data_IF_833537349547
#
_entry.id   IF_833537349547
#
_cell.length_a   1.000
_cell.length_b   1.000
_cell.length_c   1.000
_cell.angle_alpha   90.00
_cell.angle_beta   90.00
_cell.angle_gamma   90.00
#
_symmetry.space_group_name_H-M   'P 1'
#
loop_
_entity.id
_entity.type
_entity.pdbx_description
1 polymer ?
#
# COMPACT_ATOMS: atom_id res chain seq x y z
N UNK A 1 -19.47 1.76 -7.58
CA UNK A 1 -17.71 2.52 -8.38
C UNK A 1 -17.51 3.54 -9.22
N UNK A 2 -16.97 4.57 -8.78
CA UNK A 2 -16.94 5.41 -10.37
C UNK A 2 -15.35 5.35 -10.65
N UNK A 3 -16.05 4.34 -12.05
CA UNK A 3 -14.60 4.21 -12.63
C UNK A 3 -13.33 5.43 -13.45
N UNK A 4 -13.57 6.58 -13.07
CA UNK A 4 -13.61 7.47 -13.71
C UNK A 4 -12.10 8.40 -12.71
N UNK A 5 -11.41 7.74 -11.42
CA UNK A 5 -11.13 8.12 -10.57
C UNK A 5 -10.27 7.09 -10.22
N UNK A 6 -9.14 7.40 -9.76
CA UNK A 6 -7.99 6.24 -9.03
C UNK A 6 -7.64 6.77 -7.75
N UNK A 7 -7.48 6.66 -6.58
CA UNK A 7 -7.16 6.98 -5.80
C UNK A 7 -5.89 6.24 -5.10
N UNK A 8 -5.05 7.05 -4.62
CA UNK A 8 -3.48 6.55 -3.83
C UNK A 8 -3.54 7.19 -2.86
N UNK A 9 -2.74 6.34 -1.96
CA UNK A 9 -2.61 6.69 -0.21
C UNK A 9 -1.14 7.13 -0.52
N UNK A 10 -1.40 7.77 0.53
CA UNK A 10 0.38 8.30 1.06
C UNK A 10 1.02 7.46 0.72
N UNK A 11 2.49 8.42 0.96
CA UNK A 11 3.54 7.47 0.53
C UNK A 11 4.05 6.41 2.05
N UNK A 12 4.19 5.30 2.09
CA UNK A 12 4.55 4.64 3.43
C UNK A 12 6.07 3.84 2.87
N UNK A 13 6.80 3.78 4.19
CA UNK A 13 8.00 3.24 3.59
C UNK A 13 8.09 1.57 4.00
N UNK A 14 7.91 0.83 2.68
CA UNK A 14 8.41 -0.20 2.64
C UNK A 14 8.81 -0.80 3.93
N UNK A 15 10.08 -0.03 4.31
CA UNK A 15 11.07 -1.11 5.36
C UNK A 15 10.05 -0.80 6.62
N UNK A 16 9.12 -0.06 7.28
CA UNK A 16 8.47 0.46 8.24
C UNK A 16 7.23 -1.05 8.18
N UNK A 17 6.35 -0.77 6.77
CA UNK A 17 5.64 -1.94 6.62
C UNK A 17 5.78 -3.35 6.65
N UNK A 18 7.31 -3.86 6.42
CA UNK A 18 7.97 -5.06 7.25
C UNK A 18 7.80 -5.29 8.58
N UNK A 19 8.69 -4.07 8.74
CA UNK A 19 9.09 -4.39 10.03
C UNK A 19 8.06 -3.90 11.05
N UNK A 20 7.30 -3.35 10.98
CA UNK A 20 5.65 -3.07 12.14
C UNK A 20 4.95 -3.56 11.03
N UNK A 21 4.30 -4.82 12.46
CA UNK A 21 2.82 -5.31 12.05
C UNK A 21 1.48 -4.17 12.58
N UNK A 22 2.07 -3.42 13.62
CA UNK A 22 1.19 -2.19 13.73
C UNK A 22 0.79 -1.27 12.79
N UNK A 23 1.75 -0.42 12.18
CA UNK A 23 1.68 0.08 11.05
C UNK A 23 1.40 -0.25 10.40
N UNK A 24 1.08 -1.59 9.45
CA UNK A 24 0.56 -2.34 8.44
C UNK A 24 -0.91 -2.34 9.02
N UNK A 25 -1.05 -3.19 10.37
CA UNK A 25 -2.71 -2.65 10.50
C UNK A 25 -3.24 -1.49 11.01
N UNK A 26 -2.60 -0.39 10.85
CA UNK A 26 -3.55 0.73 11.17
C UNK A 26 -3.12 2.01 9.98
N UNK A 27 -2.56 1.62 9.23
CA UNK A 27 -2.49 2.17 8.02
C UNK A 27 -2.98 1.94 6.64
N UNK A 28 -3.09 0.31 6.77
CA UNK A 28 -3.64 -0.15 4.98
C UNK A 28 -5.31 -0.69 5.20
N UNK A 29 -5.52 -0.52 6.77
CA UNK A 29 -7.30 -0.68 6.40
C UNK A 29 -8.17 0.85 6.00
N UNK A 30 -8.58 0.36 4.86
CA UNK A 30 -9.65 1.61 3.98
C UNK A 30 -10.96 1.12 3.95
N UNK A 31 -11.87 2.28 3.39
CA UNK A 31 -13.40 1.66 2.93
C UNK A 31 -13.48 1.57 1.92
N UNK A 32 -14.43 1.16 1.18
CA UNK A 32 -14.88 0.64 -0.32
C UNK A 32 -15.23 2.02 -1.01
N UNK A 33 -15.35 3.18 -0.75
CA UNK A 33 -15.53 4.20 -1.20
C UNK A 33 -14.56 4.80 -2.22
N UNK A 34 -13.05 4.37 -1.03
CA UNK A 34 -11.65 4.70 -1.94
C UNK A 34 -11.61 3.51 -3.40
N UNK A 35 -12.13 2.96 -3.29
CA UNK A 35 -12.05 2.17 -4.56
C UNK A 35 -12.02 2.44 -5.81
N UNK A 36 -11.03 2.62 -6.79
CA UNK A 36 -10.16 1.36 -6.96
C UNK A 36 -9.15 2.13 -6.10
N UNK A 37 -8.34 1.71 -5.27
CA UNK A 37 -7.18 2.14 -4.64
C UNK A 37 -6.28 1.11 -4.59
N UNK A 38 -4.78 2.06 -5.40
CA UNK A 38 -3.02 2.24 -5.30
C UNK A 38 -2.51 2.19 -4.29
N UNK A 39 -2.23 1.63 -3.22
CA UNK A 39 -1.37 1.71 -1.86
C UNK A 39 0.18 2.12 -2.48
N UNK A 40 0.53 3.34 -1.99
CA UNK A 40 1.99 3.67 -2.76
C UNK A 40 3.16 3.52 -1.47
N UNK A 41 4.62 2.81 -2.08
CA UNK A 41 6.02 2.18 -1.21
C UNK A 41 6.74 3.54 -1.73
N UNK A 42 7.65 3.54 -0.91
CA UNK A 42 9.09 3.79 -0.76
C UNK A 42 9.79 3.60 -0.45
N UNK A 43 11.18 3.40 -0.91
CA UNK A 43 12.09 2.64 0.16
C UNK A 43 13.53 2.28 -0.93
N UNK A 44 14.75 1.82 -0.92
CA UNK A 44 15.34 1.85 -1.33
C UNK A 44 16.11 0.52 -1.53
N UNK A 45 15.65 -0.46 -0.87
CA UNK A 45 16.07 -1.80 -0.76
C UNK A 45 14.97 -2.75 -1.78
N UNK A 46 14.94 -3.14 -2.76
CA UNK A 46 14.08 -4.35 -3.44
C UNK A 46 13.98 -5.12 -2.67
N UNK A 47 14.50 -6.17 -2.03
CA UNK A 47 13.68 -7.23 -1.12
C UNK A 47 13.10 -6.51 -0.03
N UNK A 48 13.20 -5.20 0.36
CA UNK A 48 11.59 -4.61 1.30
C UNK A 48 10.55 -4.65 0.92
N UNK A 49 10.85 -4.18 -0.82
CA UNK A 49 9.65 -3.75 -1.82
C UNK A 49 8.68 -5.12 -1.84
N UNK A 50 9.50 -6.14 -2.13
CA UNK A 50 8.78 -7.47 -1.66
C UNK A 50 8.24 -7.87 -0.90
N UNK A 51 8.75 -7.75 0.21
CA UNK A 51 8.31 -8.24 1.24
C UNK A 51 7.27 -7.18 1.59
N UNK A 52 6.98 -5.76 1.61
CA UNK A 52 5.99 -4.60 1.94
C UNK A 52 4.63 -5.30 0.65
N UNK A 53 5.09 -5.78 -0.34
CA UNK A 53 4.00 -5.98 -0.95
C UNK A 53 3.18 -7.00 -0.63
N UNK A 54 3.77 -8.25 -0.32
CA UNK A 54 3.34 -9.25 0.40
C UNK A 54 2.35 -9.29 1.43
N UNK A 55 2.69 -8.23 2.34
CA UNK A 55 1.78 -7.64 3.35
C UNK A 55 0.55 -6.91 2.70
N UNK A 56 0.82 -5.92 2.13
CA UNK A 56 -0.10 -5.07 1.38
C UNK A 56 -1.24 -5.88 0.70
N UNK A 57 -0.72 -7.17 -0.47
CA UNK A 57 -1.76 -8.02 -1.11
C UNK A 57 -2.80 -8.06 0.05
N UNK A 58 -2.95 -8.51 1.10
CA UNK A 58 -3.92 -9.09 2.29
C UNK A 58 -4.84 -8.07 2.23
N UNK A 59 -4.25 -7.06 1.55
CA UNK A 59 -5.96 -5.85 1.77
C UNK A 59 -6.35 -6.04 0.73
N UNK A 60 -7.90 -5.27 0.77
CA UNK A 60 -8.52 -5.21 -0.71
C UNK A 60 -8.11 -4.17 -1.89
N UNK A 61 -6.67 -4.30 -2.32
CA UNK A 61 -6.32 -3.21 -2.66
C UNK A 61 -6.52 -3.40 -4.79
N UNK A 62 -6.49 -2.25 -5.29
CA UNK A 62 -6.23 -2.08 -7.06
C UNK A 62 -4.62 -2.31 -7.21
N UNK A 63 -3.84 -2.21 -6.66
CA UNK A 63 -2.87 -2.31 -7.21
C UNK A 63 -1.50 -1.46 -6.06
N UNK A 64 -0.24 -1.82 -6.47
CA UNK A 64 0.78 -1.21 -6.03
C UNK A 64 1.23 -0.49 -6.68
N UNK A 65 2.18 0.94 -6.20
CA UNK A 65 2.76 1.58 -7.14
C UNK A 65 4.34 2.11 -6.12
N UNK A 66 5.65 1.94 -7.00
CA UNK A 66 6.67 2.33 -6.02
C UNK A 66 6.81 4.16 -6.43
N UNK A 67 6.45 4.76 -5.65
CA UNK A 67 7.36 6.15 -5.25
C UNK A 67 8.68 6.15 -5.66
N UNK A 68 9.09 6.82 -6.76
CA UNK A 68 10.71 6.94 -6.86
C UNK A 68 11.36 8.10 -6.85
#
# INVERSE_FOLDING_TARGET
>A
MNSNVICFSEFFSADGIVHSKFLADSVLPHALIEEPLIIQIFGKDPEMFAKAARVIEKYNITGIDINM
#
